data_IF_197085029481
#
_entry.id   IF_197085029481
#
_cell.length_a   1.000
_cell.length_b   1.000
_cell.length_c   1.000
_cell.angle_alpha   90.00
_cell.angle_beta   90.00
_cell.angle_gamma   90.00
#
_symmetry.space_group_name_H-M   'P 1'
#
loop_
_entity.id
_entity.type
_entity.pdbx_description
1 polymer ?
#
# COMPACT_ATOMS: atom_id res chain seq x y z
N UNK A 1 -26.59 28.63 71.60
CA UNK A 1 -26.47 27.48 70.83
C UNK A 1 -26.80 27.86 69.22
N UNK A 2 -25.29 27.59 69.12
CA UNK A 2 -25.17 27.81 67.60
C UNK A 2 -25.08 27.08 66.69
N UNK A 3 -25.87 27.32 66.08
CA UNK A 3 -26.19 25.91 64.60
C UNK A 3 -25.52 26.79 63.13
N UNK A 4 -24.69 25.27 62.82
CA UNK A 4 -23.71 25.90 61.59
C UNK A 4 -24.61 25.69 60.18
N UNK A 5 -24.33 26.91 59.61
CA UNK A 5 -24.28 26.65 57.96
C UNK A 5 -23.58 25.74 57.21
N UNK A 6 -24.54 24.75 56.65
CA UNK A 6 -23.49 23.87 55.61
C UNK A 6 -23.95 24.58 54.05
N UNK A 7 -22.88 25.22 53.53
CA UNK A 7 -22.94 25.19 52.39
C UNK A 7 -23.06 23.96 51.51
N UNK A 8 -23.22 23.63 50.83
CA UNK A 8 -22.96 23.01 49.80
C UNK A 8 -22.16 23.68 48.47
N UNK A 9 -21.14 23.38 48.02
CA UNK A 9 -20.26 23.78 47.40
C UNK A 9 -20.24 22.40 45.84
N UNK A 10 -20.11 23.31 44.63
CA UNK A 10 -20.21 22.59 43.64
C UNK A 10 -19.93 21.00 43.37
N UNK A 11 -20.44 19.72 43.63
CA UNK A 11 -20.04 18.77 43.01
C UNK A 11 -20.56 18.66 41.20
N UNK A 12 -21.42 18.80 41.35
CA UNK A 12 -22.01 18.99 39.62
C UNK A 12 -21.85 19.05 38.45
N UNK A 13 -20.98 20.34 38.57
CA UNK A 13 -20.37 20.75 37.68
C UNK A 13 -18.96 20.80 36.92
N UNK A 14 -18.12 19.68 37.86
CA UNK A 14 -16.78 19.13 37.76
C UNK A 14 -17.30 17.33 36.93
N UNK A 15 -18.69 16.70 36.79
CA UNK A 15 -18.82 15.59 36.45
C UNK A 15 -18.93 15.69 34.86
N UNK A 16 -19.65 16.64 34.36
CA UNK A 16 -20.43 16.69 33.24
C UNK A 16 -18.98 17.48 32.29
N UNK A 17 -17.67 17.87 32.92
CA UNK A 17 -17.05 18.62 32.01
C UNK A 17 -16.11 17.63 31.86
N UNK A 18 -15.78 16.80 33.28
CA UNK A 18 -14.62 15.16 32.49
C UNK A 18 -15.59 14.19 31.58
N UNK A 19 -17.10 14.47 31.58
CA UNK A 19 -17.55 13.38 30.37
C UNK A 19 -17.79 13.91 28.62
N UNK A 20 -17.51 15.19 28.92
CA UNK A 20 -17.05 15.87 27.22
C UNK A 20 -15.37 15.86 26.96
N UNK A 21 -14.68 15.84 27.76
CA UNK A 21 -13.23 15.45 27.52
C UNK A 21 -12.97 14.16 27.38
N UNK A 22 -13.95 13.16 27.55
CA UNK A 22 -13.46 11.69 27.58
C UNK A 22 -14.10 11.48 26.07
N UNK A 23 -15.20 11.79 25.84
CA UNK A 23 -16.07 11.54 24.85
C UNK A 23 -15.21 12.37 23.77
N UNK A 24 -15.05 13.48 23.91
CA UNK A 24 -13.94 13.65 22.73
C UNK A 24 -12.58 13.41 22.35
N UNK A 25 -11.65 12.94 23.59
CA UNK A 25 -10.95 11.97 23.51
C UNK A 25 -11.14 10.61 22.87
N UNK A 26 -12.24 9.93 22.93
CA UNK A 26 -12.39 8.73 22.66
C UNK A 26 -12.59 8.97 20.94
N UNK A 27 -13.17 10.11 20.73
CA UNK A 27 -13.51 10.47 19.28
C UNK A 27 -12.55 10.27 18.26
N UNK A 28 -11.12 10.80 18.60
CA UNK A 28 -10.07 10.44 18.11
C UNK A 28 -9.39 9.11 18.02
N UNK A 29 -9.73 8.27 18.83
CA UNK A 29 -9.38 7.30 18.84
C UNK A 29 -9.84 6.18 18.15
N UNK A 30 -10.66 6.25 16.94
CA UNK A 30 -11.34 5.32 16.22
C UNK A 30 -11.06 5.62 14.77
N UNK A 31 -9.92 6.45 14.41
CA UNK A 31 -9.71 6.81 12.64
C UNK A 31 -8.36 6.04 12.83
N UNK A 32 -9.05 4.11 12.78
CA UNK A 32 -8.02 3.27 12.47
C UNK A 32 -7.92 4.01 10.31
N UNK A 33 -6.96 3.62 9.68
CA UNK A 33 -6.67 3.76 8.45
C UNK A 33 -7.52 3.37 7.51
N UNK A 34 -8.06 4.40 6.64
CA UNK A 34 -9.35 3.54 5.48
C UNK A 34 -8.56 2.58 5.11
N UNK A 35 -9.38 1.30 5.19
CA UNK A 35 -9.51 0.19 4.36
C UNK A 35 -9.70 0.90 2.73
N UNK A 36 -8.69 0.22 1.74
CA UNK A 36 -8.61 0.98 -0.02
C UNK A 36 -8.47 -0.46 -0.94
N UNK A 37 -9.49 -0.61 -1.55
CA UNK A 37 -9.86 -1.17 -2.32
C UNK A 37 -10.36 -1.69 -3.79
N UNK A 38 -9.85 -0.71 -4.19
CA UNK A 38 -9.69 -0.49 -6.05
C UNK A 38 -8.33 0.17 -6.74
N UNK A 39 -8.65 -0.78 -8.18
CA UNK A 39 -7.63 0.35 -8.68
C UNK A 39 -8.24 -0.16 -10.10
N UNK A 40 -7.21 0.47 -11.30
CA UNK A 40 -7.36 0.19 -12.65
C UNK A 40 -6.97 -1.27 -12.99
N UNK A 41 -7.62 -2.04 -13.29
CA UNK A 41 -7.33 -3.66 -13.66
C UNK A 41 -6.72 -3.75 -14.99
N UNK A 42 -7.80 -2.87 -15.70
CA UNK A 42 -7.11 -3.26 -17.26
C UNK A 42 -7.67 -1.80 -17.90
N UNK A 43 -6.89 -0.73 -18.73
CA UNK A 43 -5.12 -1.57 -18.90
C UNK A 43 -4.83 -0.79 -17.24
N UNK A 44 -4.46 -2.26 -16.74
CA UNK A 44 -3.94 -2.27 -15.45
C UNK A 44 -2.41 -0.91 -14.82
N UNK A 45 -2.88 -0.84 -13.56
CA UNK A 45 -1.98 0.65 -13.24
C UNK A 45 -0.83 0.00 -13.08
N UNK A 46 0.31 1.27 -12.79
CA UNK A 46 1.41 0.46 -12.15
C UNK A 46 1.98 -0.71 -11.43
N UNK A 47 1.18 -0.31 -10.53
CA UNK A 47 1.37 -1.10 -9.04
C UNK A 47 0.55 -2.39 -9.31
N UNK A 48 -0.76 -2.66 -9.82
CA UNK A 48 -1.62 -3.54 -9.87
C UNK A 48 -0.79 -3.97 -11.15
N UNK A 49 -0.37 -4.02 -11.95
CA UNK A 49 0.28 -4.21 -12.95
C UNK A 49 1.29 -5.29 -12.49
N UNK A 50 2.44 -4.78 -11.86
CA UNK A 50 3.24 -5.18 -11.06
C UNK A 50 2.89 -6.35 -10.24
N UNK A 51 2.20 -6.04 -9.43
CA UNK A 51 1.51 -7.04 -8.37
C UNK A 51 0.79 -8.26 -9.45
N UNK A 52 0.24 -8.25 -9.95
CA UNK A 52 -0.44 -9.01 -10.99
C UNK A 52 0.72 -10.08 -12.11
N UNK A 53 2.15 -9.13 -12.38
CA UNK A 53 3.12 -10.16 -13.58
C UNK A 53 3.56 -10.59 -11.82
N UNK A 54 4.50 -9.99 -11.24
CA UNK A 54 5.37 -10.35 -10.42
C UNK A 54 5.56 -10.84 -8.87
N UNK A 55 3.84 -10.33 -8.29
CA UNK A 55 3.37 -11.14 -6.87
C UNK A 55 4.14 -12.26 -6.55
N UNK A 56 3.98 -13.43 -7.46
CA UNK A 56 4.23 -14.81 -7.72
C UNK A 56 5.66 -14.86 -6.83
N UNK A 57 6.32 -14.21 -7.70
CA UNK A 57 7.64 -13.99 -7.89
C UNK A 57 8.80 -13.03 -8.09
N UNK A 58 8.21 -11.99 -6.48
CA UNK A 58 8.37 -11.12 -6.96
C UNK A 58 10.23 -10.49 -6.62
N UNK A 59 10.75 -11.69 -6.40
CA UNK A 59 12.15 -11.65 -5.54
C UNK A 59 13.03 -12.17 -7.06
N UNK A 60 12.20 -12.51 -8.09
CA UNK A 60 13.38 -13.07 -9.33
C UNK A 60 14.38 -11.97 -9.74
N UNK A 61 15.83 -12.25 -9.84
CA UNK A 61 16.35 -11.23 -10.51
C UNK A 61 16.56 -11.18 -11.53
N UNK A 62 15.64 -12.06 -12.61
CA UNK A 62 15.24 -11.38 -14.26
C UNK A 62 14.92 -10.38 -14.50
N UNK A 63 13.95 -10.19 -13.53
CA UNK A 63 12.71 -8.88 -13.36
C UNK A 63 13.59 -7.27 -13.59
N UNK A 64 14.85 -7.51 -13.16
CA UNK A 64 16.00 -6.64 -13.54
C UNK A 64 15.99 -6.36 -14.51
N UNK A 65 16.01 -6.77 -15.55
CA UNK A 65 16.18 -7.14 -17.43
C UNK A 65 15.00 -6.47 -17.89
N UNK A 66 14.09 -7.79 -17.30
CA UNK A 66 13.14 -8.05 -17.96
C UNK A 66 11.85 -6.82 -17.87
N UNK A 67 11.85 -6.26 -16.48
CA UNK A 67 10.78 -5.18 -16.07
C UNK A 67 11.78 -4.27 -15.01
N UNK A 68 12.49 -3.17 -15.49
CA UNK A 68 12.83 -2.75 -14.48
C UNK A 68 12.30 -1.71 -13.63
N UNK A 69 11.36 -1.49 -14.19
CA UNK A 69 10.42 -0.49 -13.35
C UNK A 69 9.48 -1.06 -12.28
N UNK A 70 9.67 -2.45 -12.38
CA UNK A 70 8.49 -3.02 -11.52
C UNK A 70 9.31 -3.44 -10.61
N UNK A 71 10.94 -3.78 -10.96
CA UNK A 71 12.34 -4.37 -9.52
C UNK A 71 12.28 -3.46 -9.19
N UNK A 72 12.08 -1.80 -9.49
CA UNK A 72 13.26 -0.86 -8.37
C UNK A 72 11.58 -0.66 -7.57
N UNK A 73 10.53 -0.37 -8.29
CA UNK A 73 9.39 -0.16 -7.19
C UNK A 73 9.26 -1.36 -6.10
N UNK A 74 9.74 -2.38 -6.77
CA UNK A 74 9.76 -3.85 -5.59
C UNK A 74 10.97 -3.66 -4.35
N UNK A 75 12.08 -3.32 -5.20
CA UNK A 75 12.80 -2.99 -4.01
C UNK A 75 13.05 -1.57 -3.25
N UNK A 76 12.26 -0.43 -3.81
CA UNK A 76 11.54 0.44 -2.92
C UNK A 76 10.79 0.15 -2.16
N UNK A 77 9.56 -0.12 -2.12
CA UNK A 77 8.67 -1.11 -1.08
C UNK A 77 7.51 -1.49 -1.61
N UNK A 78 7.85 -3.43 -1.18
CA UNK A 78 6.73 -4.22 -1.51
C UNK A 78 5.71 -3.72 -1.23
N UNK A 79 5.54 -3.01 -0.33
CA UNK A 79 3.94 -2.55 -0.17
C UNK A 79 3.43 -1.97 -0.92
N UNK A 80 3.94 -1.21 -2.04
CA UNK A 80 3.12 -0.65 -3.54
C UNK A 80 2.71 -1.35 -4.03
N UNK A 81 2.47 -2.75 -4.13
CA UNK A 81 2.25 -4.16 -5.19
C UNK A 81 1.54 -4.38 -4.08
N UNK A 82 2.04 -5.34 -3.00
CA UNK A 82 0.99 -5.99 -2.11
C UNK A 82 -0.39 -5.44 -1.76
N UNK A 83 -0.10 -3.55 -1.29
CA UNK A 83 -1.11 -2.46 -1.36
C UNK A 83 -1.97 -2.17 -2.94
N UNK A 84 -1.73 -2.82 -3.36
CA UNK A 84 -2.55 -2.09 -5.04
C UNK A 84 -3.38 -1.74 -5.05
N UNK A 85 -4.56 -1.77 -4.42
CA UNK A 85 -5.73 -1.17 -4.19
C UNK A 85 -5.77 0.03 -3.07
N UNK A 86 -4.32 0.22 -2.28
CA UNK A 86 -3.62 1.58 -1.01
C UNK A 86 -4.08 2.43 -1.92
N UNK A 87 -4.34 3.45 -3.20
CA UNK A 87 -3.58 4.36 -3.69
C UNK A 87 -4.41 5.31 -3.90
N UNK A 88 -4.84 6.41 -2.84
CA UNK A 88 -6.05 7.10 -2.29
C UNK A 88 -5.34 8.16 -1.54
N UNK A 89 -5.86 9.27 -1.57
CA UNK A 89 -6.21 10.47 -0.72
C UNK A 89 -7.04 10.56 0.04
N UNK A 90 -7.00 11.00 0.98
CA UNK A 90 -8.40 12.15 1.70
C UNK A 90 -8.61 13.14 2.02
N UNK A 91 -9.40 14.01 2.26
CA UNK A 91 -10.25 15.05 2.30
C UNK A 91 -8.79 16.05 1.38
N UNK A 92 -9.29 16.12 -0.06
CA UNK A 92 -8.76 16.51 -1.22
C UNK A 92 -9.54 17.64 -1.66
N UNK A 93 -11.02 17.64 -1.21
CA UNK A 93 -11.94 18.57 -1.43
C UNK A 93 -12.15 18.57 -2.74
N UNK A 94 -11.81 17.74 -3.97
CA UNK A 94 -11.84 17.92 -5.22
C UNK A 94 -10.90 18.65 -5.80
N UNK A 95 -10.05 19.39 -5.35
CA UNK A 95 -8.91 19.77 -5.88
C UNK A 95 -7.51 19.26 -5.63
N UNK A 96 -7.61 18.57 -6.65
CA UNK A 96 -6.62 17.59 -6.86
C UNK A 96 -5.30 17.80 -7.57
N UNK A 97 -5.17 18.85 -8.22
CA UNK A 97 -4.06 19.66 -8.61
C UNK A 97 -3.35 20.64 -7.36
N UNK A 98 -4.12 20.68 -6.34
CA UNK A 98 -3.39 20.90 -5.32
C UNK A 98 -2.67 20.46 -4.40
N UNK A 99 -3.39 19.12 -4.24
CA UNK A 99 -3.19 18.43 -3.58
C UNK A 99 -1.72 17.00 -4.45
N UNK A 100 -1.71 17.36 -5.47
CA UNK A 100 -0.80 16.65 -6.28
C UNK A 100 0.09 17.24 -7.08
N UNK A 101 1.35 17.79 -6.75
CA UNK A 101 2.58 18.34 -7.52
C UNK A 101 2.91 17.32 -8.75
N UNK A 102 3.29 18.59 -9.44
CA UNK A 102 3.71 17.82 -11.08
C UNK A 102 5.10 16.92 -9.99
N UNK A 103 5.22 15.49 -11.26
CA UNK A 103 5.99 15.09 -10.93
C UNK A 103 5.54 13.37 -9.81
N UNK A 104 4.61 13.92 -9.31
CA UNK A 104 4.24 12.97 -8.50
C UNK A 104 2.41 12.50 -8.47
N UNK A 105 1.98 12.71 -9.91
CA UNK A 105 0.94 12.52 -10.33
C UNK A 105 0.78 10.81 -9.81
N UNK A 106 1.64 9.53 -10.08
CA UNK A 106 1.03 8.36 -10.03
C UNK A 106 1.78 7.95 -8.27
N UNK A 107 2.09 8.35 -7.69
CA UNK A 107 2.21 8.39 -6.35
C UNK A 107 1.17 9.48 -5.32
N UNK A 108 0.26 9.80 -5.95
CA UNK A 108 -0.52 10.88 -5.50
C UNK A 108 -0.18 11.75 -4.48
N UNK A 109 0.88 12.22 -5.29
CA UNK A 109 1.41 13.17 -3.98
C UNK A 109 2.08 12.74 -2.97
N UNK A 110 3.29 11.56 -3.05
CA UNK A 110 3.61 10.68 -2.13
C UNK A 110 2.29 10.13 -0.89
N UNK A 111 1.37 9.75 -1.19
CA UNK A 111 0.16 9.33 -0.44
C UNK A 111 0.81 8.22 0.81
N UNK A 112 0.21 7.76 1.66
CA UNK A 112 0.47 6.77 2.22
C UNK A 112 2.07 7.00 2.76
N UNK A 113 2.27 8.09 3.13
CA UNK A 113 3.72 8.00 3.87
C UNK A 113 5.25 7.66 2.64
N UNK A 114 4.89 7.77 1.61
CA UNK A 114 5.73 7.56 0.18
C UNK A 114 5.75 5.98 0.03
N UNK A 115 4.69 5.44 0.72
CA UNK A 115 4.68 3.79 -0.15
C UNK A 115 4.89 3.81 -1.52
N UNK A 116 4.44 4.80 -2.55
CA UNK A 116 3.87 4.71 -3.98
C UNK A 116 4.99 5.24 -4.52
N UNK A 117 5.84 6.23 -3.66
CA UNK A 117 6.61 6.99 -4.41
C UNK A 117 7.63 6.68 -5.59
N UNK A 118 7.83 5.09 -5.64
CA UNK A 118 8.36 4.72 -6.87
C UNK A 118 7.80 4.45 -7.86
N UNK A 119 6.04 4.49 -8.29
CA UNK A 119 5.60 5.15 -8.56
C UNK A 119 5.78 5.83 -9.58
N UNK A 120 6.27 7.27 -9.18
CA UNK A 120 6.64 8.59 -10.17
C UNK A 120 7.95 8.84 -10.94
N UNK A 121 8.97 7.19 -10.83
CA UNK A 121 9.86 7.32 -11.91
C UNK A 121 9.40 7.32 -12.90
N UNK A 122 10.57 7.44 -13.65
CA UNK A 122 10.69 8.18 -15.11
C UNK A 122 11.28 6.67 -15.93
N UNK A 123 10.71 6.00 -16.98
CA UNK A 123 11.55 5.09 -17.79
C UNK A 123 10.32 3.99 -18.29
N UNK A 124 11.31 2.59 -18.73
CA UNK A 124 10.47 1.91 -19.36
C UNK A 124 9.28 1.13 -18.62
N UNK A 125 8.21 1.88 -18.02
CA UNK A 125 6.99 1.00 -17.59
C UNK A 125 6.45 -0.10 -18.50
N UNK A 126 6.31 -0.88 -18.44
CA UNK A 126 5.41 -2.06 -19.84
C UNK A 126 3.94 -1.41 -20.09
N UNK A 127 3.65 -1.01 -21.38
CA UNK A 127 2.14 -0.84 -21.90
C UNK A 127 1.61 -2.19 -22.05
N UNK A 128 0.33 -1.38 -21.69
CA UNK A 128 -0.92 -2.24 -22.55
C UNK A 128 -0.94 -2.00 -24.01
N UNK A 129 -1.41 -2.98 -24.96
CA UNK A 129 -2.14 -2.15 -26.18
C UNK A 129 -3.40 -1.79 -26.15
N UNK A 130 -3.95 -0.53 -26.57
CA UNK A 130 -4.84 -0.05 -26.20
C UNK A 130 -5.28 0.73 -27.86
N UNK A 131 -6.46 1.13 -28.23
CA UNK A 131 -7.05 1.92 -29.37
C UNK A 131 -7.49 3.19 -29.12
N UNK A 132 -7.48 4.05 -30.05
CA UNK A 132 -7.71 5.68 -29.53
C UNK A 132 -9.61 5.48 -28.90
N UNK A 133 -10.32 4.79 -28.84
CA UNK A 133 -11.53 4.45 -28.27
C UNK A 133 -11.26 3.17 -27.02
N UNK A 134 -10.96 3.13 -26.47
CA UNK A 134 -10.61 2.25 -25.36
C UNK A 134 -11.43 2.55 -23.85
N UNK A 135 -11.54 1.14 -23.16
CA UNK A 135 -12.34 1.42 -21.42
C UNK A 135 -11.32 1.14 -20.89
N UNK A 136 -11.68 1.91 -19.33
CA UNK A 136 -11.09 1.59 -17.80
C UNK A 136 -11.86 0.70 -17.44
N UNK A 137 -11.04 -0.55 -17.18
CA UNK A 137 -11.69 -1.41 -15.85
C UNK A 137 -11.28 -1.02 -14.82
N UNK A 138 -12.43 0.13 -13.85
CA UNK A 138 -12.03 -0.22 -12.41
C UNK A 138 -12.63 -1.15 -11.56
N UNK A 139 -11.54 -1.68 -10.48
CA UNK A 139 -12.03 -2.79 -9.86
C UNK A 139 -12.31 -1.80 -8.39
N UNK A 140 -13.40 -2.82 -7.48
CA UNK A 140 -13.38 -1.69 -6.31
C UNK A 140 -14.05 -3.30 -5.26
N UNK A 141 -13.13 -3.67 -4.34
CA UNK A 141 -13.55 -4.98 -3.35
C UNK A 141 -14.69 -4.36 -2.70
N UNK A 142 -14.30 -2.97 -2.50
CA UNK A 142 -15.75 -2.37 -1.45
C UNK A 142 -16.86 -2.10 -1.65
N UNK A 143 -17.05 -1.60 -2.68
CA UNK A 143 -18.14 -1.34 -3.34
C UNK A 143 -18.69 -0.12 -2.58
N UNK A 144 -17.86 0.81 -2.46
CA UNK A 144 -18.31 2.26 -2.67
C UNK A 144 -18.49 3.46 -3.78
N UNK A 145 -18.63 2.81 -4.84
CA UNK A 145 -19.64 3.68 -5.95
C UNK A 145 -18.33 4.74 -6.55
N UNK A 146 -18.88 5.75 -6.90
CA UNK A 146 -18.08 7.14 -7.82
C UNK A 146 -19.18 8.57 -7.28
N UNK A 147 -18.39 9.39 -7.25
CA UNK A 147 -19.23 10.66 -7.13
C UNK A 147 -18.49 10.86 -8.49
N UNK A 148 -17.55 11.09 -9.06
CA UNK A 148 -16.87 11.11 -10.62
C UNK A 148 -15.62 9.61 -10.56
N UNK A 149 -15.71 9.47 -12.08
CA UNK A 149 -14.19 8.78 -12.47
C UNK A 149 -14.00 10.01 -13.93
N UNK A 150 -12.41 10.46 -13.69
CA UNK A 150 -12.26 10.98 -14.47
C UNK A 150 -10.87 10.37 -15.50
N UNK A 151 -10.51 10.14 -16.53
CA UNK A 151 -9.74 9.62 -17.38
C UNK A 151 -9.02 10.81 -18.21
N UNK A 152 -7.98 10.60 -17.60
CA UNK A 152 -6.81 11.83 -18.73
C UNK A 152 -6.06 10.68 -19.18
N UNK A 153 -5.01 11.14 -20.48
CA UNK A 153 -4.44 10.77 -21.24
C UNK A 153 -3.62 11.71 -21.23
N UNK A 154 -2.09 11.52 -21.61
CA UNK A 154 -1.28 12.12 -21.98
C UNK A 154 -0.93 12.52 -23.56
N UNK A 155 -0.94 13.75 -23.73
CA UNK A 155 -1.24 14.95 -24.78
C UNK A 155 0.23 14.34 -26.19
N UNK A 156 -0.20 14.22 -27.07
CA UNK A 156 0.84 13.71 -27.91
C UNK A 156 2.21 14.59 -27.78
N UNK A 157 2.88 13.40 -27.93
CA UNK A 157 4.64 14.09 -28.03
C UNK A 157 4.84 14.63 -26.46
N UNK A 158 4.84 13.62 -25.41
CA UNK A 158 5.01 13.72 -23.97
C UNK A 158 5.47 12.22 -24.78
N UNK A 159 6.70 12.14 -23.38
CA UNK A 159 7.58 11.46 -23.32
C UNK A 159 8.21 10.44 -22.31
N UNK A 160 6.67 9.32 -21.84
CA UNK A 160 7.25 8.68 -20.46
C UNK A 160 8.30 7.97 -20.09
N UNK A 161 9.10 7.76 -21.26
CA UNK A 161 10.71 7.23 -20.80
C UNK A 161 11.56 8.30 -20.47
N UNK A 162 11.40 9.44 -20.78
CA UNK A 162 12.42 10.43 -20.34
C UNK A 162 11.74 11.80 -19.07
N UNK A 163 10.18 11.73 -19.29
CA UNK A 163 9.99 13.16 -18.94
C UNK A 163 8.99 12.59 -17.54
N UNK A 164 9.00 13.31 -16.34
CA UNK A 164 7.96 13.70 -15.62
C UNK A 164 6.58 13.75 -15.92
N UNK A 165 6.07 12.94 -15.22
CA UNK A 165 4.47 13.53 -15.66
C UNK A 165 3.91 14.94 -15.02
N UNK A 166 3.46 15.63 -15.65
CA UNK A 166 2.81 16.90 -15.20
C UNK A 166 1.22 17.21 -15.47
N UNK A 167 0.69 17.89 -14.30
CA UNK A 167 -1.04 17.98 -14.70
C UNK A 167 -1.13 18.85 -16.11
N UNK A 168 0.04 19.67 -16.87
CA UNK A 168 -0.30 20.50 -18.20
C UNK A 168 -0.13 19.39 -19.53
N UNK A 169 0.46 18.18 -19.08
CA UNK A 169 0.74 16.88 -20.41
C UNK A 169 -0.58 16.03 -20.35
N UNK A 170 -1.17 16.39 -19.40
CA UNK A 170 -2.48 15.15 -19.55
C UNK A 170 -3.76 16.71 -20.54
N UNK A 171 -4.86 15.47 -20.74
CA UNK A 171 -6.02 16.06 -21.60
C UNK A 171 -7.28 14.84 -20.93
N UNK A 172 -8.32 15.61 -20.31
CA UNK A 172 -9.69 14.83 -20.34
C UNK A 172 -10.11 13.90 -21.55
N UNK A 173 -10.26 12.70 -20.81
CA UNK A 173 -10.58 11.94 -22.49
C UNK A 173 -11.84 11.23 -22.22
N UNK A 174 -12.31 10.79 -20.94
CA UNK A 174 -13.19 10.27 -19.98
C UNK A 174 -13.95 10.41 -18.66
N UNK A 175 -14.89 10.96 -18.76
CA UNK A 175 -15.55 10.81 -17.52
C UNK A 175 -17.12 10.44 -17.28
N UNK A 176 -17.53 9.73 -16.25
CA UNK A 176 -18.97 9.51 -15.84
C UNK A 176 -19.01 10.17 -13.92
N UNK A 177 -20.20 10.30 -14.13
CA UNK A 177 -20.67 11.16 -12.58
C UNK A 177 -20.96 10.20 -11.73
N UNK A 178 -21.93 10.94 -10.71
CA UNK A 178 -21.88 9.68 -9.66
C UNK A 178 -22.81 8.19 -10.18
N UNK A 179 -22.08 7.46 -9.38
CA UNK A 179 -22.27 6.09 -10.17
C UNK A 179 -22.54 5.20 -8.81
N UNK A 180 -23.59 5.32 -7.81
CA UNK A 180 -23.62 4.06 -6.79
C UNK A 180 -23.23 2.76 -7.11
N UNK A 181 -22.44 1.94 -6.10
CA UNK A 181 -21.83 0.78 -6.46
C UNK A 181 -22.62 -0.44 -7.17
N UNK A 182 -24.81 -0.01 -6.55
CA UNK A 182 -25.17 -0.97 -7.02
C UNK A 182 -25.28 -0.99 -8.46
N UNK A 183 -25.19 -0.42 -9.35
CA UNK A 183 -25.43 -0.06 -10.47
C UNK A 183 -24.05 -0.44 -11.33
N UNK A 184 -22.50 -1.11 -10.69
CA UNK A 184 -21.70 -1.21 -11.14
C UNK A 184 -21.43 -3.07 -11.56
N UNK A 185 -20.92 -3.52 -12.26
CA UNK A 185 -20.92 -4.93 -12.40
C UNK A 185 -20.60 -5.55 -11.48
N UNK A 186 -21.23 -6.93 -10.55
CA UNK A 186 -20.68 -7.99 -9.58
C UNK A 186 -19.51 -8.74 -10.45
N UNK A 187 -18.44 -8.54 -9.45
CA UNK A 187 -17.35 -9.38 -9.40
C UNK A 187 -16.92 -10.52 -8.43
N UNK A 188 -16.12 -11.47 -8.33
CA UNK A 188 -16.30 -12.35 -7.33
C UNK A 188 -16.26 -12.04 -5.96
N UNK A 189 -15.16 -10.98 -5.49
CA UNK A 189 -14.92 -10.52 -4.71
C UNK A 189 -15.19 -8.88 -3.87
N UNK A 190 -15.90 -8.53 -5.12
CA UNK A 190 -16.36 -6.69 -5.06
C UNK A 190 -17.28 -6.44 -6.31
N UNK A 191 -17.16 -5.08 -6.90
CA UNK A 191 -17.60 -4.78 -8.52
C UNK A 191 -16.99 -4.05 -9.14
N UNK A 192 -16.69 -3.81 -10.18
CA UNK A 192 -16.45 -3.28 -11.43
C UNK A 192 -17.11 -2.44 -12.43
N UNK A 193 -16.41 -1.35 -13.25
CA UNK A 193 -17.00 -0.59 -13.94
C UNK A 193 -16.11 -0.21 -15.11
N UNK A 194 -16.81 -0.15 -16.14
CA UNK A 194 -16.36 0.23 -17.41
C UNK A 194 -16.36 1.52 -17.86
N UNK A 195 -15.31 2.62 -17.95
CA UNK A 195 -15.32 4.04 -18.24
C UNK A 195 -14.54 4.04 -19.42
N UNK A 196 -15.94 4.52 -20.85
CA UNK A 196 -15.30 4.80 -21.77
C UNK A 196 -14.71 6.44 -22.03
N UNK A 197 -13.44 6.15 -23.07
CA UNK A 197 -12.49 7.20 -23.17
C UNK A 197 -12.42 7.14 -24.64
N UNK A 198 -11.91 8.19 -25.08
CA UNK A 198 -11.63 8.84 -26.09
C UNK A 198 -10.16 9.59 -26.37
N UNK A 199 -9.52 9.13 -26.89
CA UNK A 199 -8.47 9.95 -26.82
C UNK A 199 -7.65 10.01 -29.06
N UNK A 200 -8.33 10.65 -29.11
CA UNK A 200 -8.13 10.75 -30.66
C UNK A 200 -6.51 10.89 -31.27
N UNK A 201 -5.84 11.53 -32.28
CA UNK A 201 -5.06 11.62 -32.33
C UNK A 201 -3.45 10.88 -31.92
N UNK A 202 -3.22 10.54 -31.03
CA UNK A 202 -2.78 9.31 -29.79
C UNK A 202 -2.14 8.21 -30.95
N UNK A 203 -0.39 8.27 -30.55
CA UNK A 203 -0.19 6.89 -31.43
C UNK A 203 1.55 6.83 -30.41
N UNK A 204 2.05 5.31 -29.93
CA UNK A 204 2.94 4.79 -29.58
C UNK A 204 2.56 4.94 -27.87
N UNK A 205 3.65 5.14 -27.28
CA UNK A 205 3.48 5.17 -25.27
C UNK A 205 2.68 6.59 -24.91
N UNK A 206 1.81 6.40 -23.97
CA UNK A 206 1.23 7.13 -23.47
C UNK A 206 1.02 7.04 -21.89
N UNK A 207 0.55 7.69 -20.78
CA UNK A 207 0.20 7.44 -19.70
C UNK A 207 -0.99 7.71 -19.51
N UNK A 208 -2.09 6.51 -19.31
CA UNK A 208 -3.62 6.77 -19.05
C UNK A 208 -3.50 7.50 -17.14
N UNK A 209 -4.09 8.60 -17.02
CA UNK A 209 -4.39 8.53 -15.32
C UNK A 209 -5.65 8.75 -15.16
N UNK A 210 -5.88 7.72 -14.17
CA UNK A 210 -7.60 7.96 -13.69
C UNK A 210 -7.41 8.46 -12.18
N UNK A 211 -8.77 9.36 -11.85
CA UNK A 211 -8.81 9.93 -10.87
C UNK A 211 -10.14 9.03 -10.32
N UNK A 212 -10.33 8.69 -9.31
CA UNK A 212 -11.47 8.33 -8.41
C UNK A 212 -12.15 8.73 -7.62
N UNK A 213 -12.95 9.42 -7.60
CA UNK A 213 -13.87 9.98 -6.34
C UNK A 213 -14.70 8.81 -5.70
N UNK A 214 -14.11 8.23 -4.25
CA UNK A 214 -15.28 7.41 -4.01
C UNK A 214 -16.65 7.95 -3.29
N UNK A 215 -17.59 7.36 -2.88
CA UNK A 215 -18.61 8.12 -2.56
C UNK A 215 -19.19 7.94 -1.36
N UNK A 216 -18.42 6.99 -0.10
CA UNK A 216 -18.59 7.11 1.18
C UNK A 216 -17.49 7.56 2.09
N UNK A 217 -16.75 8.51 1.54
CA UNK A 217 -15.92 9.70 1.95
C UNK A 217 -15.34 10.68 1.21
N UNK A 218 -14.61 11.45 1.81
CA UNK A 218 -13.80 12.30 0.27
C UNK A 218 -12.40 11.52 0.71
N UNK A 219 -12.55 10.69 -0.27
CA UNK A 219 -11.69 9.37 -0.86
C UNK A 219 -11.62 9.55 -2.57
N UNK A 220 -10.24 9.98 -2.77
CA UNK A 220 -9.71 9.96 -3.81
C UNK A 220 -8.50 9.03 -4.14
N UNK A 221 -8.81 8.42 -5.61
CA UNK A 221 -7.69 7.41 -6.11
C UNK A 221 -7.02 7.87 -7.36
N UNK A 222 -5.77 7.68 -7.67
CA UNK A 222 -5.38 8.28 -8.34
C UNK A 222 -4.40 7.46 -8.91
N UNK A 223 -4.78 7.03 -10.18
CA UNK A 223 -3.97 5.75 -11.25
C UNK A 223 -3.37 6.02 -11.98
N UNK A 224 -2.38 5.83 -12.54
CA UNK A 224 -1.34 5.72 -13.23
C UNK A 224 -1.25 4.66 -14.32
N UNK A 225 -1.46 4.05 -15.36
CA UNK A 225 -1.29 3.13 -16.43
C UNK A 225 -0.86 3.57 -17.82
N UNK A 226 0.47 2.83 -17.98
CA UNK A 226 1.24 2.76 -19.01
C UNK A 226 0.64 2.04 -20.07
N UNK A 227 0.39 2.82 -21.72
CA UNK A 227 -0.36 2.08 -22.25
C UNK A 227 -0.01 2.39 -23.85
N UNK A 228 0.23 1.54 -25.04
CA UNK A 228 0.27 1.97 -26.63
C UNK A 228 -0.50 1.77 -27.23
N UNK A 229 -0.60 3.30 -28.23
CA UNK A 229 -1.84 3.53 -29.02
C UNK A 229 -1.63 2.57 -30.50
N UNK A 230 -0.25 1.81 -30.44
CA UNK A 230 0.09 1.91 -31.87
C UNK A 230 0.49 2.91 -32.60
N UNK A 231 0.72 2.88 -34.14
CA UNK A 231 0.88 3.52 -34.78
C UNK A 231 1.98 5.04 -34.81
N UNK A 232 3.04 4.26 -34.07
CA UNK A 232 4.13 4.59 -34.24
C UNK A 232 5.36 4.00 -35.10
N UNK A 233 6.31 5.10 -35.57
CA UNK A 233 7.78 3.79 -35.95
C UNK A 233 8.38 3.04 -35.25
N UNK A 234 8.03 2.23 -34.74
CA UNK A 234 8.99 1.15 -34.16
C UNK A 234 10.39 1.21 -34.45
N UNK A 235 11.34 1.79 -34.32
CA UNK A 235 12.73 1.96 -34.18
C UNK A 235 12.88 1.41 -33.31
N UNK A 236 13.32 0.50 -32.77
CA UNK A 236 14.02 -0.16 -31.30
C UNK A 236 14.94 0.62 -30.82
N UNK A 237 15.41 1.37 -30.26
CA UNK A 237 17.07 1.54 -29.64
C UNK A 237 17.93 0.64 -29.85
N UNK A 238 18.07 0.69 -30.76
CA UNK A 238 19.53 -0.55 -31.57
C UNK A 238 21.05 -0.12 -30.38
N UNK A 239 20.82 0.87 -29.03
CA UNK A 239 21.77 0.92 -27.87
C UNK A 239 21.41 -0.20 -27.16
N UNK A 240 22.86 -1.19 -26.49
CA UNK A 240 22.71 -1.53 -25.78
C UNK A 240 23.33 -1.63 -24.73
N UNK A 241 22.25 -1.63 -23.75
CA UNK A 241 22.87 -1.42 -21.62
C UNK A 241 24.45 -1.48 -21.63
N UNK A 242 25.23 -0.73 -21.15
CA UNK A 242 26.40 -0.92 -21.07
C UNK A 242 26.50 -2.30 -20.27
N UNK A 243 27.11 -3.34 -21.00
CA UNK A 243 27.42 -5.24 -20.13
C UNK A 243 28.78 -4.74 -19.02
N UNK A 244 27.95 -4.25 -18.02
CA UNK A 244 28.80 -4.98 -16.72
C UNK A 244 29.10 -6.68 -16.24
N UNK A 245 30.23 -6.54 -16.28
CA UNK A 245 30.63 -8.50 -16.21
C UNK A 245 29.96 -8.57 -14.75
N UNK A 246 29.39 -9.47 -14.48
CA UNK A 246 28.64 -10.46 -13.23
C UNK A 246 29.86 -10.54 -12.18
N UNK A 247 29.79 -10.08 -11.19
CA UNK A 247 30.63 -11.15 -9.77
C UNK A 247 31.15 -11.80 -9.55
N UNK A 248 31.93 -13.12 -10.07
CA UNK A 248 32.38 -14.57 -10.06
C UNK A 248 32.46 -15.43 -8.79
N UNK A 249 31.32 -14.49 -7.66
CA UNK A 249 31.92 -15.31 -6.59
C UNK A 249 30.91 -15.49 -5.53
N UNK A 250 30.86 -17.55 -5.45
CA UNK A 250 29.25 -17.33 -4.54
C UNK A 250 29.39 -16.97 -3.07
N UNK A 251 28.25 -16.62 -2.78
CA UNK A 251 28.21 -16.46 -1.53
C UNK A 251 28.47 -17.62 -0.76
N UNK A 252 28.93 -17.28 0.56
CA UNK A 252 29.19 -19.01 1.69
C UNK A 252 27.87 -19.18 2.16
N UNK A 253 27.60 -20.66 2.01
CA UNK A 253 26.66 -21.70 3.00
C UNK A 253 27.26 -21.53 3.81
N UNK A 254 26.12 -21.22 4.89
CA UNK A 254 26.38 -21.77 6.38
C UNK A 254 24.78 -22.71 6.58
N UNK A 255 25.10 -23.61 7.48
CA UNK A 255 23.57 -24.23 8.03
C UNK A 255 23.13 -23.66 8.97
N UNK A 256 22.02 -23.77 9.19
CA UNK A 256 21.13 -23.04 10.36
C UNK A 256 21.72 -24.06 11.92
N UNK A 257 21.46 -23.40 13.21
CA UNK A 257 21.81 -23.78 14.46
C UNK A 257 20.76 -24.37 14.71
N UNK A 258 20.71 -25.43 15.74
CA UNK A 258 19.56 -26.37 16.25
C UNK A 258 19.39 -26.51 17.80
N UNK A 259 19.44 -24.96 18.03
CA UNK A 259 19.29 -25.07 19.87
C UNK A 259 18.31 -23.56 20.17
N UNK A 260 16.91 -24.21 20.87
CA UNK A 260 16.32 -22.96 21.25
C UNK A 260 16.59 -21.74 22.16
N UNK A 261 16.30 -21.01 21.86
CA UNK A 261 16.79 -19.89 22.87
C UNK A 261 16.15 -19.81 24.46
N UNK A 262 16.70 -19.26 25.59
CA UNK A 262 15.92 -19.51 26.33
C UNK A 262 15.17 -18.06 26.73
N UNK A 263 13.91 -17.74 27.37
CA UNK A 263 13.14 -17.32 27.63
C UNK A 263 12.99 -16.59 29.06
N UNK A 264 13.84 -14.94 28.98
CA UNK A 264 13.45 -14.10 29.60
C UNK A 264 12.69 -12.87 29.62
N UNK A 265 12.06 -12.60 30.79
CA UNK A 265 10.83 -11.32 30.81
C UNK A 265 11.78 -10.05 30.72
N UNK A 266 10.72 -9.37 29.39
CA UNK A 266 11.07 -8.38 29.27
C UNK A 266 11.34 -6.50 29.69
N UNK A 267 12.11 -6.26 29.63
CA UNK A 267 12.87 -5.22 30.79
C UNK A 267 11.94 -3.98 30.05
N UNK A 268 10.85 -3.22 30.41
CA UNK A 268 10.15 -2.01 30.18
C UNK A 268 11.26 -0.77 29.43
N UNK A 269 10.81 -0.56 27.87
CA UNK A 269 11.90 0.22 27.51
C UNK A 269 12.67 -0.59 25.88
N UNK A 270 13.11 -1.73 26.01
CA UNK A 270 13.24 -2.68 24.84
C UNK A 270 12.19 -2.81 23.39
N UNK A 271 12.51 -2.94 22.60
CA UNK A 271 11.56 -3.22 21.28
C UNK A 271 10.03 -3.42 21.64
N UNK A 272 8.89 -2.53 20.59
CA UNK A 272 7.56 -3.20 20.38
C UNK A 272 7.21 -3.38 19.43
N UNK A 273 6.31 -4.38 19.62
CA UNK A 273 5.59 -4.21 18.07
C UNK A 273 4.23 -4.45 17.98
N UNK A 274 2.92 -3.75 17.18
CA UNK A 274 1.66 -3.38 16.70
C UNK A 274 1.33 -4.61 16.03
N UNK A 275 0.65 -4.92 15.80
CA UNK A 275 -0.22 -5.92 14.85
C UNK A 275 -1.92 -5.28 14.24
N UNK A 276 -1.86 -5.52 13.07
CA UNK A 276 -3.29 -4.82 12.14
C UNK A 276 -3.86 -5.72 11.24
N UNK A 277 -5.07 -6.18 11.27
CA UNK A 277 -5.37 -7.19 10.40
C UNK A 277 -5.83 -6.20 9.50
N UNK A 278 -5.37 -5.76 8.11
CA UNK A 278 -5.57 -5.05 6.78
C UNK A 278 -6.34 -5.09 5.83
N UNK A 279 -6.65 -6.43 6.05
CA UNK A 279 -7.45 -6.96 5.09
C UNK A 279 -7.83 -8.49 5.28
N UNK A 280 -9.78 -8.88 4.92
CA UNK A 280 -9.81 -10.12 5.63
C UNK A 280 -10.97 -10.72 4.47
N UNK A 281 -11.14 -11.51 4.26
CA UNK A 281 -12.00 -12.38 2.96
C UNK A 281 -12.34 -13.97 3.69
N UNK A 282 -13.14 -14.31 2.79
CA UNK A 282 -13.29 -15.72 2.85
C UNK A 282 -12.54 -16.83 3.33
N UNK A 283 -12.02 -17.19 4.26
CA UNK A 283 -10.84 -18.14 4.74
C UNK A 283 -9.52 -17.62 5.06
N UNK A 284 -9.28 -16.13 4.30
CA UNK A 284 -7.80 -15.98 4.28
C UNK A 284 -7.67 -14.09 5.10
N UNK A 285 -6.81 -13.48 5.37
CA UNK A 285 -6.75 -12.18 6.08
C UNK A 285 -5.50 -11.86 5.29
N UNK A 286 -4.87 -10.22 5.56
CA UNK A 286 -3.95 -9.68 5.52
C UNK A 286 -3.35 -8.95 7.03
N UNK A 287 -2.52 -9.43 7.30
CA UNK A 287 -2.12 -8.31 8.22
C UNK A 287 -0.40 -7.68 8.06
N UNK A 288 -0.37 -6.36 8.89
CA UNK A 288 0.66 -5.77 9.01
C UNK A 288 1.07 -5.63 10.72
N UNK A 289 2.10 -5.58 10.97
CA UNK A 289 3.26 -5.77 12.15
C UNK A 289 4.16 -4.70 12.33
N UNK A 290 4.36 -3.31 12.87
CA UNK A 290 4.77 -2.16 12.90
C UNK A 290 6.11 -2.76 14.18
N UNK A 291 7.30 -2.56 13.95
CA UNK A 291 8.07 -3.01 14.72
C UNK A 291 9.09 -1.55 15.17
N UNK A 292 9.19 -1.35 16.47
CA UNK A 292 9.69 -0.27 16.90
C UNK A 292 10.51 -0.05 17.65
N UNK A 293 11.77 0.31 17.57
CA UNK A 293 13.09 0.44 18.26
C UNK A 293 12.67 1.65 19.81
N UNK A 294 12.11 1.12 20.83
CA UNK A 294 12.38 1.86 21.67
C UNK A 294 14.09 2.45 22.58
N UNK A 295 14.90 1.79 22.25
CA UNK A 295 16.20 1.95 22.86
C UNK A 295 16.93 2.48 21.85
N UNK A 296 18.60 1.90 21.95
CA UNK A 296 19.83 2.10 21.46
C UNK A 296 19.60 1.69 20.04
N UNK A 297 20.23 2.28 18.94
CA UNK A 297 20.12 1.65 17.77
C UNK A 297 20.53 -0.09 17.90
N UNK A 298 19.82 -0.87 16.87
CA UNK A 298 19.68 -2.41 16.83
C UNK A 298 19.82 -2.44 15.18
N UNK A 299 20.73 -3.92 14.63
CA UNK A 299 20.90 -4.49 14.14
C UNK A 299 19.78 -5.37 13.52
N UNK A 300 18.97 -5.83 14.38
CA UNK A 300 17.64 -6.78 13.83
C UNK A 300 16.90 -6.52 15.41
N UNK A 301 15.83 -7.56 14.80
CA UNK A 301 14.51 -7.79 15.20
C UNK A 301 13.86 -9.02 15.29
N UNK A 302 13.22 -9.22 16.59
CA UNK A 302 12.27 -10.75 16.77
C UNK A 302 11.24 -10.01 17.17
N UNK A 303 9.76 -10.69 16.31
CA UNK A 303 8.37 -10.65 17.13
C UNK A 303 8.07 -11.80 16.93
N UNK A 304 7.03 -12.39 18.21
CA UNK A 304 6.11 -13.47 18.07
C UNK A 304 5.08 -13.09 19.15
N UNK A 305 4.23 -13.94 18.19
CA UNK A 305 2.77 -14.05 19.05
C UNK A 305 2.45 -15.72 19.00
N UNK A 306 0.84 -15.67 19.40
CA UNK A 306 0.59 -17.18 19.55
C UNK A 306 -1.47 -17.22 18.94
N UNK A 307 -1.67 -17.24 17.88
CA UNK A 307 -2.57 -17.86 17.06
C UNK A 307 -3.69 -18.54 18.36
N UNK A 308 -4.94 -18.14 17.84
CA UNK A 308 -5.70 -18.85 19.25
C UNK A 308 -6.89 -19.44 18.46
N UNK A 309 -7.37 -19.39 17.18
CA UNK A 309 -8.12 -19.71 16.26
C UNK A 309 -7.58 -20.61 15.20
N UNK A 310 -6.92 -21.54 15.02
CA UNK A 310 -6.42 -22.34 13.77
C UNK A 310 -6.09 -21.31 12.67
N UNK A 311 -5.40 -19.87 12.64
CA UNK A 311 -5.05 -19.20 12.06
C UNK A 311 -3.67 -19.75 11.35
N UNK A 312 -3.08 -19.65 10.65
CA UNK A 312 -1.87 -20.16 9.26
C UNK A 312 -1.50 -18.44 8.96
N UNK A 313 -0.29 -18.32 9.00
CA UNK A 313 0.65 -17.46 8.06
C UNK A 313 0.78 -18.38 6.21
N UNK A 314 0.52 -17.32 5.55
CA UNK A 314 0.71 -18.97 4.04
C UNK A 314 1.62 -17.83 3.12
N UNK A 315 2.13 -17.00 3.54
CA UNK A 315 2.88 -15.92 2.75
C UNK A 315 3.41 -14.68 3.59
N UNK A 316 4.72 -13.79 3.57
CA UNK A 316 5.09 -13.31 4.46
C UNK A 316 5.97 -12.20 3.69
N UNK A 317 6.16 -10.87 3.60
CA UNK A 317 7.17 -9.98 3.32
C UNK A 317 7.74 -8.77 4.31
N UNK A 318 9.10 -8.33 4.10
CA UNK A 318 9.74 -7.78 4.78
C UNK A 318 10.08 -8.49 6.06
N UNK A 319 9.66 -10.14 6.10
CA UNK A 319 10.45 -10.62 7.09
C UNK A 319 10.78 -11.70 6.65
N UNK A 320 11.01 -12.64 7.03
CA UNK A 320 11.54 -14.40 7.21
C UNK A 320 10.10 -14.94 8.80
N UNK A 321 9.22 -14.90 8.42
CA UNK A 321 8.11 -15.60 8.94
C UNK A 321 8.39 -17.20 9.66
N UNK A 322 8.22 -17.92 10.37
CA UNK A 322 8.16 -19.11 11.01
C UNK A 322 6.87 -19.20 11.94
N UNK A 323 6.72 -20.95 11.51
CA UNK A 323 5.36 -20.97 12.48
C UNK A 323 5.71 -22.44 13.19
N UNK A 324 5.25 -22.52 14.43
CA UNK A 324 5.21 -23.95 14.99
C UNK A 324 4.49 -24.17 16.12
N UNK A 325 3.51 -24.62 15.66
CA UNK A 325 2.23 -25.00 16.39
C UNK A 325 1.04 -23.73 16.27
N UNK A 326 0.77 -23.17 17.31
CA UNK A 326 0.44 -21.64 17.18
C UNK A 326 1.14 -20.58 17.35
N UNK A 327 2.49 -20.57 17.54
CA UNK A 327 3.88 -19.86 17.50
C UNK A 327 4.54 -19.60 16.21
N UNK A 328 4.02 -18.16 15.97
CA UNK A 328 4.41 -17.50 14.97
C UNK A 328 5.76 -16.72 15.38
N UNK A 329 6.85 -16.85 14.45
CA UNK A 329 8.04 -15.98 15.22
C UNK A 329 8.58 -15.09 13.91
N UNK A 330 8.47 -14.05 13.60
CA UNK A 330 9.50 -13.08 12.32
C UNK A 330 10.35 -12.33 12.66
N UNK A 331 11.43 -12.60 11.99
CA UNK A 331 12.76 -12.22 12.16
C UNK A 331 12.52 -10.92 10.56
N UNK A 332 13.65 -9.72 11.08
CA UNK A 332 13.92 -8.95 10.09
C UNK A 332 14.45 -9.67 9.05
N UNK A 333 14.41 -8.98 7.19
CA UNK A 333 15.21 -9.35 6.19
C UNK A 333 16.45 -8.59 6.30
N UNK A 334 17.67 -8.36 5.45
CA UNK A 334 18.79 -7.60 5.19
C UNK A 334 18.73 -6.47 5.38
N UNK A 335 18.03 -6.04 5.06
CA UNK A 335 17.25 -4.02 4.05
C UNK A 335 17.04 -3.47 5.59
N UNK A 336 15.81 -4.22 6.45
CA UNK A 336 15.40 -4.03 7.42
C UNK A 336 15.92 -4.31 8.74
N UNK A 337 16.88 -4.52 9.17
CA UNK A 337 17.05 -5.03 10.39
C UNK A 337 17.35 -3.62 11.02
N UNK A 338 18.29 -3.07 10.43
CA UNK A 338 18.46 -2.11 11.59
C UNK A 338 18.04 -0.72 11.46
N UNK A 339 17.77 -0.42 13.18
CA UNK A 339 16.83 0.63 13.15
C UNK A 339 17.59 1.61 14.40
N UNK A 340 17.48 3.50 14.35
CA UNK A 340 18.02 4.26 15.22
C UNK A 340 17.20 4.07 16.29
N UNK A 341 17.31 4.88 17.28
CA UNK A 341 16.55 4.90 18.59
C UNK A 341 15.28 5.64 18.20
N UNK A 342 14.04 5.17 18.68
CA UNK A 342 12.67 5.43 18.09
C UNK A 342 12.23 5.50 16.50
N UNK A 343 13.03 4.72 15.62
CA UNK A 343 12.70 4.07 14.17
C UNK A 343 11.72 3.02 14.68
N UNK A 344 11.03 3.24 13.18
CA UNK A 344 10.06 1.98 13.26
C UNK A 344 10.16 1.61 11.55
N UNK A 345 10.19 -0.34 12.05
CA UNK A 345 9.60 -0.68 10.44
C UNK A 345 8.13 -1.68 10.04
N UNK A 346 8.08 -2.14 9.27
CA UNK A 346 6.55 -2.38 9.28
C UNK A 346 6.67 -3.61 8.13
N UNK A 347 6.57 -4.91 8.82
CA UNK A 347 6.29 -6.10 7.52
C UNK A 347 4.40 -6.55 7.50
N UNK A 348 4.88 -7.52 6.65
CA UNK A 348 3.30 -7.73 6.44
C UNK A 348 2.99 -9.38 6.07
N UNK A 349 1.98 -9.83 6.04
CA UNK A 349 1.88 -11.11 5.46
C UNK A 349 0.38 -11.90 5.16
N UNK A 350 0.28 -12.49 4.15
CA UNK A 350 -1.12 -13.32 4.28
C UNK A 350 -1.28 -14.08 4.88
N UNK A 351 -2.57 -14.26 5.61
CA UNK A 351 -2.64 -15.85 6.45
C UNK A 351 -4.22 -16.83 5.63
N UNK A 352 -4.17 -17.80 6.32
CA UNK A 352 -5.69 -18.78 6.88
C UNK A 352 -5.66 -18.44 8.09
N UNK A 353 -7.57 -18.40 7.94
CA UNK A 353 -8.17 -18.67 9.41
C UNK A 353 -9.41 -19.61 8.98
N UNK A 354 -9.64 -20.23 10.05
CA UNK A 354 -11.45 -20.92 10.27
C UNK A 354 -12.38 -20.55 11.35
N UNK A 355 -13.77 -20.78 11.48
CA UNK A 355 -14.38 -19.90 12.36
C UNK A 355 -13.93 -18.59 12.48
N UNK A 356 -12.99 -18.03 13.17
CA UNK A 356 -12.68 -16.75 13.90
C UNK A 356 -11.43 -16.11 13.80
N UNK A 357 -11.26 -14.93 13.55
CA UNK A 357 -9.50 -14.06 13.25
C UNK A 357 -9.44 -12.86 14.15
N UNK A 358 -9.32 -12.91 15.55
CA UNK A 358 -8.74 -12.17 16.13
C UNK A 358 -7.83 -11.87 16.45
N UNK A 359 -7.27 -10.53 16.22
CA UNK A 359 -5.74 -10.14 16.16
C UNK A 359 -4.97 -10.52 17.67
N UNK A 360 -4.05 -11.35 17.76
CA UNK A 360 -3.28 -11.40 18.58
C UNK A 360 -2.90 -10.74 19.98
N UNK A 361 -3.40 -11.16 21.04
CA UNK A 361 -3.29 -10.61 22.53
C UNK A 361 -2.44 -9.61 22.67
N UNK A 362 -0.84 -10.70 22.69
CA UNK A 362 -0.13 -10.53 23.22
C UNK A 362 1.13 -10.27 21.89
N UNK A 363 2.12 -9.52 21.48
CA UNK A 363 3.18 -9.72 20.41
C UNK A 363 4.52 -10.02 21.68
N UNK A 364 5.40 -10.71 21.72
CA UNK A 364 6.52 -10.42 22.31
C UNK A 364 7.45 -9.82 20.92
N UNK A 365 8.31 -8.43 21.27
CA UNK A 365 9.70 -8.31 20.55
C UNK A 365 11.10 -8.47 21.49
N UNK A 366 11.89 -8.34 20.49
CA UNK A 366 13.45 -8.29 21.20
C UNK A 366 14.45 -8.30 19.86
N UNK A 367 15.33 -7.48 20.28
CA UNK A 367 16.19 -6.79 19.69
C UNK A 367 17.84 -7.36 19.64
N UNK A 368 18.20 -7.16 18.75
CA UNK A 368 19.97 -7.46 18.73
C UNK A 368 20.78 -6.81 17.97
N UNK A 369 21.83 -6.27 19.73
CA UNK A 369 22.76 -4.71 19.22
C UNK A 369 23.23 -4.62 18.10
#
# INVERSE_FOLDING_TARGET
>A
MSTPHRRRAPLVAAILSVCAVVAALLTTALSGPASAHGSVVDPASRNYGCWQRWGGDFQNPAMATQDPMCWQAWQADPNAMWNWNGLFREGVAGNHQAAIPDGQLCSAGHTASGRYNALDAVGAWKTAPVTSNFRIKLYDQASHGADYIRVYVSKQGYNALTTPLRWSDLELVGQIGNTPASQWTPESQGVSIQVPANAPGRTGRHVVYTIWQASHLDQSYYLCSDVDFGGGSTTPPTTPPPTTTPPTTPPPTTTPPTTPPPTTPNPAGACTATYRITGQWGGGFQAEVQVTNGGSPVRGWSVSWNYANGQQVSSAWNATVSTSGTLVTARNVAYNGTLAAGASTTFGFVGSWSGSNPAPGILSCTTVA
#
